data_IF_023150341249
#
_entry.id   IF_023150341249
#
_cell.length_a   1.000
_cell.length_b   1.000
_cell.length_c   1.000
_cell.angle_alpha   90.00
_cell.angle_beta   90.00
_cell.angle_gamma   90.00
#
_symmetry.space_group_name_H-M   'P 1'
#
loop_
_entity.id
_entity.type
_entity.pdbx_description
1 polymer ?
#
# COMPACT_ATOMS: atom_id res chain seq x y z
N UNK A 1 22.86 4.61 20.93
CA UNK A 1 21.40 5.83 19.99
C UNK A 1 20.49 4.52 19.54
N UNK A 2 19.52 5.31 20.59
CA UNK A 2 18.03 4.47 20.98
C UNK A 2 17.27 4.01 20.14
N UNK A 3 17.24 3.13 19.70
CA UNK A 3 16.37 2.33 18.38
C UNK A 3 14.94 1.99 19.58
N UNK A 4 14.91 2.18 20.21
CA UNK A 4 13.92 1.71 21.60
C UNK A 4 11.97 2.10 20.78
N UNK A 5 12.23 3.22 20.21
CA UNK A 5 10.94 3.99 20.21
C UNK A 5 10.34 3.85 18.55
N UNK A 6 10.69 2.53 17.70
CA UNK A 6 10.12 2.42 16.75
C UNK A 6 8.66 1.80 16.62
N UNK A 7 7.36 2.48 16.59
CA UNK A 7 6.63 1.67 15.91
C UNK A 7 6.48 0.80 14.78
N UNK A 8 6.12 -0.07 14.23
CA UNK A 8 6.39 -0.97 13.34
C UNK A 8 4.39 -1.91 13.25
N UNK A 9 3.79 -1.03 12.48
CA UNK A 9 2.58 -1.63 11.85
C UNK A 9 2.21 -2.71 10.44
N UNK A 10 2.27 -3.66 11.17
CA UNK A 10 1.90 -5.48 10.19
C UNK A 10 0.70 -4.86 9.17
N UNK A 11 0.79 -6.52 8.26
CA UNK A 11 -0.58 -6.49 7.71
C UNK A 11 -0.95 -7.83 8.17
N UNK A 12 -2.51 -7.52 7.97
CA UNK A 12 -3.63 -9.03 8.73
C UNK A 12 -3.06 -10.24 7.71
N UNK A 13 -2.22 -10.92 8.30
CA UNK A 13 -1.53 -11.79 7.44
C UNK A 13 -2.81 -13.29 7.32
N UNK A 14 -3.87 -12.95 7.99
CA UNK A 14 -4.62 -14.16 7.21
C UNK A 14 -5.79 -13.82 6.43
N UNK A 15 -6.04 -12.29 6.43
CA UNK A 15 -6.59 -11.78 5.25
C UNK A 15 -5.62 -11.96 3.83
N UNK A 16 -4.37 -11.48 4.14
CA UNK A 16 -3.69 -11.29 2.85
C UNK A 16 -3.49 -12.86 1.85
N UNK A 17 -3.29 -14.12 3.33
CA UNK A 17 -3.11 -15.17 2.60
C UNK A 17 -4.29 -15.68 2.17
N UNK A 18 -5.49 -15.51 2.65
CA UNK A 18 -7.01 -15.55 2.22
C UNK A 18 -7.18 -15.10 0.67
N UNK A 19 -6.78 -14.14 0.25
CA UNK A 19 -7.07 -13.35 -0.58
C UNK A 19 -5.81 -13.74 -1.85
N UNK A 20 -4.91 -14.13 -1.41
CA UNK A 20 -3.82 -15.07 -2.18
C UNK A 20 -4.10 -16.45 -2.69
N UNK A 21 -4.91 -16.72 -1.94
CA UNK A 21 -5.20 -18.51 -2.14
C UNK A 21 -6.18 -18.34 -3.12
N UNK A 22 -7.07 -17.34 -2.77
CA UNK A 22 -8.23 -17.05 -3.71
C UNK A 22 -7.80 -16.82 -4.81
N UNK A 23 -7.00 -15.93 -5.22
CA UNK A 23 -6.09 -15.29 -6.57
C UNK A 23 -5.62 -17.22 -7.06
N UNK A 24 -5.12 -17.88 -6.32
CA UNK A 24 -4.51 -18.87 -7.14
C UNK A 24 -5.52 -19.60 -7.29
N UNK A 25 -7.12 -19.77 -6.79
CA UNK A 25 -7.57 -20.53 -7.26
C UNK A 25 -8.62 -19.96 -8.74
N UNK A 26 -8.40 -18.76 -8.32
CA UNK A 26 -8.97 -18.01 -10.51
C UNK A 26 -8.52 -18.42 -11.31
N UNK A 27 -6.52 -18.44 -11.19
CA UNK A 27 -5.69 -17.86 -11.97
C UNK A 27 -5.89 -20.22 -12.31
N UNK A 28 -6.01 -20.69 -11.64
CA UNK A 28 -6.44 -22.63 -11.96
C UNK A 28 -7.78 -22.74 -12.79
N UNK A 29 -8.57 -22.15 -12.10
CA UNK A 29 -10.11 -21.55 -13.21
C UNK A 29 -9.79 -21.35 -14.58
N UNK A 30 -9.04 -20.44 -14.50
CA UNK A 30 -8.85 -19.34 -15.99
C UNK A 30 -8.04 -20.36 -16.78
N UNK A 31 -6.92 -21.14 -16.84
CA UNK A 31 -6.38 -21.79 -16.77
C UNK A 31 -6.57 -23.35 -17.79
N UNK A 32 -7.75 -23.73 -16.83
CA UNK A 32 -8.66 -24.50 -16.91
C UNK A 32 -9.82 -24.37 -18.25
N UNK A 33 -10.49 -23.02 -17.73
CA UNK A 33 -11.15 -22.65 -19.29
C UNK A 33 -10.57 -22.40 -20.68
N UNK A 34 -8.98 -22.11 -20.71
CA UNK A 34 -8.02 -22.16 -21.68
C UNK A 34 -7.61 -23.36 -21.90
N UNK A 35 -7.64 -24.00 -21.52
CA UNK A 35 -7.50 -26.09 -22.02
C UNK A 35 -8.95 -26.26 -22.54
N UNK A 36 -9.79 -26.21 -22.47
CA UNK A 36 -10.98 -26.62 -23.47
C UNK A 36 -10.95 -25.94 -24.60
N UNK A 37 -10.57 -24.74 -24.99
CA UNK A 37 -10.13 -24.40 -25.95
C UNK A 37 -11.47 -23.67 -27.19
N UNK A 38 -12.62 -23.55 -26.44
CA UNK A 38 -13.47 -22.81 -27.03
C UNK A 38 -13.08 -20.97 -26.97
N UNK A 39 -13.42 -20.69 -27.98
CA UNK A 39 -13.14 -19.35 -27.87
C UNK A 39 -13.33 -18.53 -27.04
N UNK A 40 -14.96 -18.33 -26.46
CA UNK A 40 -15.72 -17.89 -25.12
C UNK A 40 -14.60 -18.12 -23.87
N UNK A 41 -14.48 -19.00 -23.31
CA UNK A 41 -13.41 -19.39 -22.72
C UNK A 41 -12.32 -19.21 -22.79
N UNK A 42 -11.55 -19.28 -23.32
CA UNK A 42 -10.00 -18.84 -23.62
C UNK A 42 -9.70 -17.35 -23.46
N UNK A 43 -10.80 -16.80 -23.95
CA UNK A 43 -11.11 -15.64 -23.89
C UNK A 43 -11.49 -14.97 -22.15
N UNK A 44 -12.50 -15.94 -21.71
CA UNK A 44 -12.84 -15.38 -19.70
C UNK A 44 -11.59 -15.56 -19.42
N UNK A 45 -11.12 -16.95 -19.58
CA UNK A 45 -9.69 -17.54 -18.61
C UNK A 45 -8.38 -16.36 -18.74
N UNK A 46 -8.18 -16.33 -20.09
CA UNK A 46 -7.16 -15.10 -20.08
C UNK A 46 -7.11 -13.94 -19.78
N UNK A 47 -8.76 -13.37 -19.26
CA UNK A 47 -9.22 -12.09 -18.93
C UNK A 47 -8.64 -12.26 -16.96
N UNK A 48 -9.33 -13.66 -16.55
CA UNK A 48 -9.07 -14.15 -15.18
C UNK A 48 -7.29 -14.67 -14.50
N UNK A 49 -6.41 -15.16 -15.56
CA UNK A 49 -5.09 -15.52 -15.38
C UNK A 49 -4.59 -14.61 -15.39
N UNK A 50 -4.56 -13.25 -16.23
CA UNK A 50 -4.38 -11.62 -16.34
C UNK A 50 -4.70 -11.12 -15.07
N UNK A 51 -5.62 -10.64 -14.56
CA UNK A 51 -6.26 -10.17 -13.81
C UNK A 51 -5.56 -10.39 -12.30
N UNK A 52 -6.41 -11.91 -12.21
CA UNK A 52 -5.93 -12.70 -10.70
C UNK A 52 -4.10 -12.89 -11.11
N UNK A 53 -3.95 -13.07 -11.76
CA UNK A 53 -2.15 -12.94 -11.57
C UNK A 53 -1.33 -12.19 -11.06
N UNK A 54 -2.19 -11.11 -11.56
CA UNK A 54 -1.12 -9.80 -11.44
C UNK A 54 -1.67 -9.28 -9.23
N UNK A 55 -2.67 -9.85 -9.44
CA UNK A 55 -3.78 -8.94 -8.34
C UNK A 55 -3.11 -9.96 -7.46
N UNK A 56 -2.85 -11.58 -7.43
CA UNK A 56 -2.77 -12.85 -6.63
C UNK A 56 -1.05 -12.31 -6.15
N UNK A 57 -0.46 -12.38 -7.38
CA UNK A 57 1.20 -11.78 -7.01
C UNK A 57 1.32 -10.36 -6.28
N UNK A 58 0.71 -9.35 -6.21
CA UNK A 58 0.64 -8.52 -5.58
C UNK A 58 0.46 -8.11 -4.05
N UNK A 59 0.01 -9.26 -3.88
CA UNK A 59 -0.78 -9.67 -2.49
C UNK A 59 0.04 -10.82 -2.01
N UNK A 60 0.87 -11.70 -3.09
CA UNK A 60 1.48 -11.92 -2.36
C UNK A 60 2.91 -12.29 -1.70
N UNK A 61 3.64 -11.43 -2.30
CA UNK A 61 4.60 -10.62 -1.99
C UNK A 61 4.59 -9.96 -0.81
N UNK A 62 3.50 -9.35 -0.23
CA UNK A 62 2.89 -8.88 1.07
C UNK A 62 2.20 -9.70 2.02
N UNK A 63 1.82 -11.07 1.80
CA UNK A 63 1.35 -11.98 2.43
C UNK A 63 2.68 -13.00 2.97
N UNK A 64 3.49 -13.28 2.20
CA UNK A 64 4.70 -14.05 2.59
C UNK A 64 6.25 -12.97 2.83
N UNK A 65 5.97 -11.86 2.73
CA UNK A 65 7.18 -10.72 2.59
C UNK A 65 6.88 -10.43 4.55
N UNK A 66 8.50 -10.33 4.61
CA UNK A 66 8.08 -10.00 6.58
C UNK A 66 7.71 -8.61 6.79
N UNK A 67 8.41 -7.81 5.79
CA UNK A 67 8.40 -6.17 5.67
C UNK A 67 7.13 -5.79 6.39
N UNK A 68 6.85 -5.11 7.68
CA UNK A 68 6.08 -4.35 8.40
C UNK A 68 5.15 -3.13 6.91
N UNK A 69 4.13 -3.26 7.39
CA UNK A 69 3.38 -2.17 6.29
C UNK A 69 3.80 -0.56 6.15
N UNK A 70 3.78 -0.50 7.72
CA UNK A 70 4.23 1.13 8.05
C UNK A 70 4.90 0.98 9.14
N UNK A 71 6.45 1.65 8.97
CA UNK A 71 7.21 2.35 10.16
C UNK A 71 7.10 2.98 10.68
N UNK A 72 6.95 3.39 11.82
CA UNK A 72 6.88 4.77 12.43
C UNK A 72 8.45 4.78 13.13
N UNK A 73 9.48 6.00 12.96
CA UNK A 73 10.51 5.83 13.10
C UNK A 73 10.85 7.62 13.80
N UNK A 74 12.10 7.57 14.56
CA UNK A 74 12.27 8.95 14.76
C UNK A 74 12.46 10.09 13.80
N UNK A 75 12.93 9.79 12.55
CA UNK A 75 13.04 10.61 11.22
C UNK A 75 12.27 11.03 9.81
N UNK A 76 11.60 9.79 10.44
CA UNK A 76 10.35 9.74 9.49
C UNK A 76 9.10 8.65 9.46
N UNK A 77 8.68 8.12 8.46
CA UNK A 77 7.57 6.95 8.14
C UNK A 77 8.36 6.47 7.09
N UNK A 78 8.27 4.82 6.54
CA UNK A 78 8.38 4.08 5.79
C UNK A 78 6.98 3.31 5.25
N UNK A 79 6.72 3.80 4.09
CA UNK A 79 5.24 2.94 3.53
C UNK A 79 5.77 1.99 2.79
N UNK A 80 5.34 1.08 3.10
CA UNK A 80 5.11 -0.18 2.23
C UNK A 80 3.46 -0.41 2.18
N UNK A 81 2.62 -0.03 3.18
CA UNK A 81 1.56 -0.51 2.59
C UNK A 81 0.44 -0.08 1.41
N UNK A 82 0.84 0.99 0.84
CA UNK A 82 0.00 1.77 -0.01
C UNK A 82 0.27 0.21 -1.28
N UNK A 83 -0.51 0.60 -2.41
CA UNK A 83 -0.46 -0.10 -3.38
C UNK A 83 0.99 -0.11 -3.61
N UNK A 84 1.60 0.93 -4.08
CA UNK A 84 3.04 1.18 -4.40
C UNK A 84 3.05 1.85 -3.82
N UNK A 85 4.36 1.47 -2.71
CA UNK A 85 5.16 2.00 -1.76
C UNK A 85 6.22 3.22 -2.02
N UNK A 86 5.67 4.39 -1.40
CA UNK A 86 5.90 5.94 -1.71
C UNK A 86 7.85 5.26 -0.68
N UNK A 87 8.07 4.21 -0.14
CA UNK A 87 9.28 4.43 0.80
C UNK A 87 9.16 4.80 1.86
N UNK A 88 10.61 5.56 2.05
CA UNK A 88 10.52 6.55 3.06
C UNK A 88 10.53 7.87 2.75
N UNK A 89 9.63 8.00 3.91
CA UNK A 89 8.64 9.52 3.85
C UNK A 89 9.72 10.70 5.10
N UNK A 90 10.51 11.45 5.25
CA UNK A 90 11.11 12.40 6.26
C UNK A 90 9.96 12.89 6.59
N UNK A 91 9.94 13.57 8.40
CA UNK A 91 9.05 14.24 9.06
C UNK A 91 8.24 15.57 8.45
N UNK A 92 10.04 16.00 8.20
CA UNK A 92 9.68 17.41 7.85
C UNK A 92 9.38 17.44 6.19
N UNK A 93 8.79 16.25 5.73
CA UNK A 93 8.42 16.97 4.25
C UNK A 93 6.76 16.26 4.70
N UNK A 94 6.44 16.12 5.63
CA UNK A 94 5.00 15.41 5.97
C UNK A 94 4.24 17.11 6.26
N UNK A 95 3.56 17.70 5.42
CA UNK A 95 2.38 18.77 5.51
C UNK A 95 1.12 18.30 6.63
N UNK A 96 0.59 17.30 6.32
CA UNK A 96 -0.46 16.58 6.93
C UNK A 96 -0.73 15.41 6.47
N UNK A 97 -1.48 14.47 7.72
CA UNK A 97 -1.96 13.27 7.59
C UNK A 97 -3.71 13.30 7.95
N UNK A 98 -4.31 12.34 7.61
CA UNK A 98 -5.82 12.35 6.98
C UNK A 98 -6.19 11.35 6.86
N UNK A 99 -7.57 10.80 7.31
CA UNK A 99 -8.38 9.88 7.11
C UNK A 99 -9.53 10.17 5.74
N UNK A 100 -9.87 9.20 4.78
CA UNK A 100 -10.84 10.14 4.27
C UNK A 100 -11.56 8.47 3.83
N UNK A 101 -13.17 8.41 4.11
CA UNK A 101 -13.70 7.30 3.26
C UNK A 101 -14.61 7.03 2.36
N UNK A 102 -13.85 6.60 1.22
CA UNK A 102 -14.40 6.16 -0.11
C UNK A 102 -15.16 5.04 -0.08
N UNK A 103 -16.48 5.15 -0.31
CA UNK A 103 -17.32 4.12 -0.44
C UNK A 103 -17.30 3.80 0.90
N UNK A 104 -16.73 1.81 1.31
CA UNK A 104 -16.87 1.06 2.66
C UNK A 104 -15.68 1.17 2.84
N UNK A 105 -14.78 1.43 2.42
CA UNK A 105 -12.93 1.75 2.79
C UNK A 105 -12.81 2.92 3.58
N UNK A 106 -11.87 2.76 4.05
CA UNK A 106 -10.89 3.73 4.62
C UNK A 106 -9.30 4.32 4.33
N UNK A 107 -9.62 4.92 3.94
CA UNK A 107 -7.70 5.41 3.63
C UNK A 107 -6.92 6.45 4.37
N UNK A 108 -5.83 6.32 4.56
CA UNK A 108 -4.95 7.30 4.75
C UNK A 108 -4.10 8.15 4.03
N UNK A 109 -4.16 9.39 4.29
CA UNK A 109 -3.51 10.18 3.44
C UNK A 109 -2.17 11.29 3.85
N UNK A 110 -1.31 10.98 3.33
CA UNK A 110 -0.22 11.65 3.44
C UNK A 110 0.17 12.22 2.27
N UNK A 111 0.13 13.94 3.09
CA UNK A 111 0.37 14.75 1.88
C UNK A 111 1.51 15.22 2.34
N UNK A 112 2.70 15.58 0.95
CA UNK A 112 3.78 15.70 1.40
C UNK A 112 3.99 17.06 0.29
N UNK A 113 5.58 17.74 1.07
CA UNK A 113 5.59 18.99 0.25
C UNK A 113 5.41 19.17 -1.48
N UNK A 114 6.31 17.98 -1.59
CA UNK A 114 6.37 17.44 -3.40
C UNK A 114 6.11 15.92 -4.01
N UNK A 115 5.19 15.97 -3.84
CA UNK A 115 4.45 14.29 -4.21
C UNK A 115 5.34 13.61 -5.37
N UNK A 116 5.53 14.55 -6.34
CA UNK A 116 6.19 14.26 -7.58
C UNK A 116 7.39 14.29 -7.42
N UNK A 117 7.96 13.95 -6.42
CA UNK A 117 10.20 13.71 -6.01
C UNK A 117 9.19 12.58 -5.40
N UNK A 118 8.96 11.83 -5.02
CA UNK A 118 8.15 10.68 -4.58
C UNK A 118 8.01 9.60 -6.02
N UNK A 119 7.79 10.47 -6.65
CA UNK A 119 7.34 9.52 -7.88
C UNK A 119 8.55 9.55 -9.01
N UNK A 120 9.31 10.33 -8.96
CA UNK A 120 10.57 10.69 -9.74
C UNK A 120 11.67 9.64 -9.13
N UNK A 121 11.73 9.52 -7.98
CA UNK A 121 12.65 8.45 -7.31
C UNK A 121 12.74 7.34 -7.83
N UNK A 122 11.33 6.44 -8.19
CA UNK A 122 11.18 5.62 -7.82
C UNK A 122 12.02 5.15 -9.00
N UNK A 123 13.13 3.75 -9.07
CA UNK A 123 13.56 3.26 -10.16
C UNK A 123 13.00 2.23 -11.04
N UNK A 124 11.83 1.64 -10.56
CA UNK A 124 10.56 0.83 -11.48
C UNK A 124 10.07 1.50 -12.60
N UNK A 125 10.11 1.76 -13.67
CA UNK A 125 9.15 2.35 -14.42
C UNK A 125 7.70 2.16 -14.36
N UNK A 126 7.48 0.97 -14.23
CA UNK A 126 6.10 0.44 -13.55
C UNK A 126 5.62 1.16 -12.70
N UNK A 127 6.62 1.06 -11.35
CA UNK A 127 5.85 1.62 -10.38
C UNK A 127 5.73 2.96 -10.35
N UNK A 128 6.66 3.87 -11.00
CA UNK A 128 6.61 5.33 -11.33
C UNK A 128 5.57 5.78 -12.02
N UNK A 129 5.38 4.44 -13.24
CA UNK A 129 3.93 5.07 -14.32
C UNK A 129 2.64 5.02 -13.49
N UNK A 130 2.24 4.03 -12.42
CA UNK A 130 1.19 3.74 -11.79
C UNK A 130 1.41 4.90 -10.73
N UNK A 131 2.51 5.28 -9.74
CA UNK A 131 2.40 6.68 -9.11
C UNK A 131 1.72 7.63 -9.61
N UNK A 132 1.83 7.91 -10.69
CA UNK A 132 1.69 9.12 -11.86
C UNK A 132 0.17 9.41 -11.92
N UNK A 133 -0.01 7.72 -12.26
CA UNK A 133 -1.82 7.76 -12.68
C UNK A 133 -2.59 7.71 -11.57
N UNK A 134 -1.72 7.61 -10.09
CA UNK A 134 -2.58 8.03 -8.43
C UNK A 134 -2.22 9.36 -8.82
N UNK A 135 -1.19 9.93 -8.55
CA UNK A 135 -1.22 11.75 -9.02
C UNK A 135 -2.46 12.26 -10.04
N UNK A 136 -2.53 11.57 -10.81
CA UNK A 136 -3.08 12.43 -11.83
C UNK A 136 -5.16 12.67 -11.26
N UNK A 137 -4.97 11.12 -11.22
CA UNK A 137 -6.84 10.96 -11.30
C UNK A 137 -6.84 11.22 -9.31
N UNK A 138 -6.62 10.79 -8.30
CA UNK A 138 -6.73 11.29 -7.28
C UNK A 138 -6.33 12.14 -6.41
N UNK A 139 -5.47 13.42 -7.01
CA UNK A 139 -5.42 14.95 -6.47
C UNK A 139 -4.35 14.81 -5.75
N UNK A 140 -2.90 13.90 -5.47
CA UNK A 140 -1.96 13.71 -5.04
C UNK A 140 -1.61 13.04 -3.18
N UNK A 141 -0.97 12.78 -3.12
CA UNK A 141 -0.53 12.04 -2.18
C UNK A 141 0.08 10.84 -1.66
N UNK A 142 0.67 10.21 -0.70
CA UNK A 142 1.00 9.25 -0.22
C UNK A 142 -0.62 8.24 0.49
N UNK A 143 -1.43 7.41 -0.61
CA UNK A 143 -2.38 6.97 -0.21
C UNK A 143 -2.48 5.13 0.35
N UNK A 144 -2.47 5.22 1.63
CA UNK A 144 -2.53 3.60 2.06
C UNK A 144 -3.66 3.25 2.38
N UNK A 145 -4.33 1.82 1.62
CA UNK A 145 -5.76 1.21 2.49
C UNK A 145 -5.06 0.99 3.60
N UNK A 146 -6.32 1.22 4.46
CA UNK A 146 -6.63 0.71 6.16
C UNK A 146 -6.63 -0.81 5.83
N UNK A 147 -7.66 -1.00 5.09
CA UNK A 147 -7.79 -2.82 5.20
C UNK A 147 -7.24 -3.29 5.50
N UNK A 148 -5.88 -4.10 4.50
CA UNK A 148 -5.39 -4.69 5.10
C UNK A 148 -4.00 -4.68 6.11
N UNK A 149 -4.22 -3.65 7.35
CA UNK A 149 -3.46 -3.29 8.01
C UNK A 149 -3.95 -4.70 8.88
N UNK A 150 -2.83 -4.50 10.33
CA UNK A 150 -3.26 -5.35 11.36
C UNK A 150 -4.17 -5.31 12.66
N UNK A 151 -4.11 -3.58 12.38
CA UNK A 151 -4.56 -2.32 13.30
C UNK A 151 -5.43 -1.76 12.66
N UNK A 152 -7.40 -1.37 13.17
CA UNK A 152 -7.92 -0.26 12.90
C UNK A 152 -7.35 0.61 12.10
N UNK A 153 -7.87 1.29 10.89
CA UNK A 153 -7.23 2.57 10.18
C UNK A 153 -7.16 3.79 11.59
N UNK A 154 -8.15 4.04 12.45
CA UNK A 154 -8.43 4.80 13.30
C UNK A 154 -6.91 4.97 13.69
N UNK A 155 -6.76 3.99 14.82
CA UNK A 155 -5.59 3.71 15.54
C UNK A 155 -4.16 4.05 14.67
N UNK A 156 -3.79 3.33 13.70
CA UNK A 156 -2.75 3.70 12.57
C UNK A 156 -2.72 5.45 12.58
N UNK A 157 -4.22 6.18 12.05
CA UNK A 157 -4.01 7.51 11.90
C UNK A 157 -3.41 8.40 13.50
N UNK A 158 -4.03 7.75 14.31
CA UNK A 158 -3.53 8.20 16.05
C UNK A 158 -2.16 8.22 16.30
N UNK A 159 -1.86 6.83 15.65
CA UNK A 159 -0.17 6.82 16.01
C UNK A 159 0.75 7.17 15.11
N UNK A 160 0.31 7.79 13.64
CA UNK A 160 0.89 8.88 12.83
C UNK A 160 0.65 9.89 13.03
N UNK A 161 -0.40 10.50 13.70
CA UNK A 161 -0.60 11.78 14.39
C UNK A 161 -0.10 12.31 15.65
N UNK A 162 0.27 11.31 16.47
CA UNK A 162 0.83 11.70 17.61
C UNK A 162 2.27 11.63 17.50
N UNK A 163 2.76 10.43 16.68
CA UNK A 163 4.31 10.70 15.91
C UNK A 163 4.95 12.49 15.47
N UNK A 164 3.91 12.98 14.18
CA UNK A 164 4.13 14.40 13.60
C UNK A 164 3.98 14.87 15.01
N UNK A 165 3.31 15.00 15.83
CA UNK A 165 2.64 16.19 17.03
C UNK A 165 4.35 16.14 17.92
N UNK A 166 4.63 15.00 17.89
CA UNK A 166 6.01 14.78 19.07
C UNK A 166 7.33 15.15 17.79
N UNK A 167 7.30 15.22 16.42
CA UNK A 167 8.49 15.96 15.89
C UNK A 167 8.21 17.19 15.73
N UNK A 168 7.11 17.93 15.37
CA UNK A 168 7.00 19.27 15.70
C UNK A 168 7.27 20.02 17.15
N UNK A 169 6.87 19.66 17.86
CA UNK A 169 7.01 19.88 19.26
C UNK A 169 8.92 19.81 19.80
N UNK A 170 10.06 19.21 18.97
CA UNK A 170 10.92 19.05 19.20
C UNK A 170 11.51 20.08 18.30
N UNK A 171 11.28 20.15 17.64
CA UNK A 171 11.86 21.22 16.55
C UNK A 171 11.33 22.77 16.28
N UNK A 172 10.53 22.97 17.34
CA UNK A 172 10.09 24.63 17.68
C UNK A 172 10.54 24.99 18.81
N UNK A 173 11.63 24.26 19.28
CA UNK A 173 12.06 24.39 20.85
C UNK A 173 13.70 24.31 20.27
#
# INVERSE_FOLDING_TARGET
MDDSKQISIGFNKLMLSLYFLGSLAFVAIGVLFMIKGEFGLVVLGSFSVLFFGAAGLSVGIKALGSKPAIQIGQKGIVDNGSGVSAGFIPWNDIISIRTSNMATHQFLYIQTKDNLAYINKQKNFLKRYMMRLNERYFGGGITIPTKPLEKPGNEVYEALQNALSEYHSHTTA
#
